data_IF_117420913828
#
_entry.id   IF_117420913828
#
_cell.length_a   1.000
_cell.length_b   1.000
_cell.length_c   1.000
_cell.angle_alpha   90.00
_cell.angle_beta   90.00
_cell.angle_gamma   90.00
#
_symmetry.space_group_name_H-M   'P 1'
#
loop_
_entity.id
_entity.type
_entity.pdbx_description
1 polymer ?
#
# COMPACT_ATOMS: atom_id res chain seq x y z
N UNK A 1 -11.57 -0.07 -17.80
CA UNK A 1 -13.33 -0.74 -18.12
C UNK A 1 -13.15 -2.21 -18.80
N UNK A 2 -12.47 -2.42 -20.02
CA UNK A 2 -12.64 -3.30 -20.19
C UNK A 2 -11.37 -4.64 -19.99
N UNK A 3 -10.10 -3.60 -19.07
CA UNK A 3 -9.22 -5.03 -18.20
C UNK A 3 -9.97 -5.13 -16.84
N UNK A 4 -10.54 -4.72 -16.27
CA UNK A 4 -11.53 -4.98 -14.76
C UNK A 4 -12.83 -6.27 -15.77
N UNK A 5 -13.52 -5.90 -16.86
CA UNK A 5 -13.84 -6.94 -17.01
C UNK A 5 -13.37 -8.70 -17.20
N UNK A 6 -12.26 -8.14 -18.07
CA UNK A 6 -11.21 -9.08 -18.16
C UNK A 6 -10.87 -10.08 -16.89
N UNK A 7 -10.65 -8.60 -16.16
CA UNK A 7 -9.70 -9.36 -14.75
C UNK A 7 -11.35 -10.32 -14.04
N UNK A 8 -12.48 -10.09 -14.13
CA UNK A 8 -13.57 -10.29 -13.68
C UNK A 8 -13.33 -11.88 -14.03
N UNK A 9 -13.53 -12.20 -15.82
CA UNK A 9 -12.92 -13.23 -16.46
C UNK A 9 -12.17 -14.13 -15.62
N UNK A 10 -10.64 -13.91 -15.95
CA UNK A 10 -9.77 -14.49 -15.29
C UNK A 10 -9.86 -14.64 -13.45
N UNK A 11 -10.61 -14.17 -12.71
CA UNK A 11 -11.02 -14.54 -11.38
C UNK A 11 -11.79 -15.60 -11.36
N UNK A 12 -12.99 -15.95 -12.03
CA UNK A 12 -14.40 -16.39 -11.84
C UNK A 12 -13.81 -17.53 -12.75
N UNK A 13 -13.11 -17.63 -13.62
CA UNK A 13 -12.52 -18.86 -14.53
C UNK A 13 -11.47 -19.80 -13.42
N UNK A 14 -10.97 -19.35 -12.66
CA UNK A 14 -10.46 -20.07 -11.54
C UNK A 14 -8.70 -20.28 -12.64
N UNK A 15 -8.10 -19.55 -13.41
CA UNK A 15 -7.15 -19.48 -13.96
C UNK A 15 -6.02 -19.13 -13.26
N UNK A 16 -6.05 -17.80 -12.10
CA UNK A 16 -4.94 -18.00 -10.75
C UNK A 16 -5.30 -19.54 -10.21
N UNK A 17 -5.49 -20.17 -9.94
CA UNK A 17 -5.20 -21.51 -9.07
C UNK A 17 -4.17 -22.21 -10.22
N UNK A 18 -4.08 -22.11 -11.78
CA UNK A 18 -3.06 -22.44 -12.50
C UNK A 18 -1.90 -21.62 -12.11
N UNK A 19 -1.96 -20.44 -12.05
CA UNK A 19 -0.64 -19.73 -11.52
C UNK A 19 -0.18 -19.85 -10.31
N UNK A 20 -0.80 -19.96 -9.14
CA UNK A 20 -0.54 -20.57 -7.93
C UNK A 20 0.56 -21.86 -7.86
N UNK A 21 0.22 -22.75 -9.10
CA UNK A 21 1.00 -23.72 -8.85
C UNK A 21 2.70 -23.43 -9.46
N UNK A 22 2.85 -22.35 -9.91
CA UNK A 22 4.05 -21.76 -10.48
C UNK A 22 4.73 -20.87 -9.61
N UNK A 23 4.15 -20.26 -8.98
CA UNK A 23 4.00 -18.68 -7.80
C UNK A 23 5.15 -19.09 -6.41
N UNK A 24 6.25 -18.98 -6.52
CA UNK A 24 7.00 -18.69 -5.85
C UNK A 24 7.74 -18.01 -5.00
N UNK A 25 8.20 -18.17 -4.07
CA UNK A 25 9.35 -17.04 -3.27
C UNK A 25 10.43 -16.43 -4.49
N UNK A 26 10.57 -17.30 -4.91
CA UNK A 26 11.97 -17.69 -5.91
C UNK A 26 11.23 -16.73 -7.58
N UNK A 27 9.78 -16.91 -7.66
CA UNK A 27 9.02 -15.98 -8.71
C UNK A 27 8.90 -14.55 -7.82
N UNK A 28 8.59 -14.62 -7.32
CA UNK A 28 7.96 -13.00 -6.69
C UNK A 28 8.82 -11.95 -6.22
N UNK A 29 10.25 -12.42 -5.77
CA UNK A 29 11.42 -11.73 -5.33
C UNK A 29 11.91 -11.14 -6.40
N UNK A 30 12.14 -11.60 -7.74
CA UNK A 30 12.52 -10.97 -8.94
C UNK A 30 11.30 -10.11 -9.30
N UNK A 31 10.41 -10.42 -9.46
CA UNK A 31 9.49 -9.74 -9.88
C UNK A 31 9.26 -7.70 -8.94
N UNK A 32 9.09 -8.24 -7.79
CA UNK A 32 9.05 -6.39 -7.01
C UNK A 32 10.44 -6.28 -7.21
N UNK A 33 11.68 -6.56 -6.88
CA UNK A 33 12.83 -6.00 -7.77
C UNK A 33 12.90 -5.45 -8.89
N UNK A 34 12.10 -5.86 -9.73
CA UNK A 34 12.29 -5.72 -11.54
C UNK A 34 10.92 -4.17 -10.95
N UNK A 35 9.78 -4.44 -10.68
CA UNK A 35 9.02 -3.25 -9.98
C UNK A 35 9.75 -2.17 -9.52
N UNK A 36 10.30 -2.40 -8.52
CA UNK A 36 11.30 -1.20 -7.65
C UNK A 36 12.14 -0.83 -8.64
N UNK A 37 13.01 -1.45 -9.46
CA UNK A 37 13.97 -0.82 -10.81
C UNK A 37 13.23 -0.41 -11.74
N UNK A 38 11.98 -0.33 -12.08
CA UNK A 38 11.27 0.58 -13.15
C UNK A 38 10.75 1.96 -12.38
N UNK A 39 10.82 1.80 -10.99
CA UNK A 39 10.15 3.33 -10.57
C UNK A 39 12.03 4.09 -10.45
N UNK A 40 12.81 3.04 -10.56
CA UNK A 40 14.17 3.94 -10.29
C UNK A 40 14.47 5.60 -10.86
N UNK A 41 14.26 5.08 -11.92
CA UNK A 41 14.36 6.48 -13.02
C UNK A 41 13.86 7.47 -12.58
N UNK A 42 12.04 7.34 -12.43
CA UNK A 42 10.99 8.33 -11.86
C UNK A 42 11.35 8.94 -10.77
N UNK A 43 11.60 8.33 -9.51
CA UNK A 43 12.13 8.18 -8.30
C UNK A 43 13.56 9.61 -8.72
N UNK A 44 14.59 8.89 -9.35
CA UNK A 44 15.87 9.17 -9.48
C UNK A 44 15.37 10.89 -10.11
N UNK A 45 14.41 11.15 -11.16
CA UNK A 45 14.52 12.20 -11.41
C UNK A 45 13.73 13.71 -10.56
N UNK A 46 12.83 12.35 -9.85
CA UNK A 46 11.88 13.43 -8.62
C UNK A 46 13.25 14.18 -7.72
N UNK A 47 13.77 13.02 -6.66
CA UNK A 47 15.16 13.35 -6.36
C UNK A 47 16.40 14.09 -7.03
N UNK A 48 16.42 14.33 -7.89
CA UNK A 48 17.49 14.93 -8.58
C UNK A 48 17.68 16.25 -8.12
N UNK A 49 16.09 16.88 -8.83
CA UNK A 49 15.46 18.24 -8.23
C UNK A 49 15.96 19.18 -7.35
N UNK A 50 16.18 18.31 -6.01
CA UNK A 50 16.09 18.37 -4.55
C UNK A 50 16.86 17.30 -3.84
N UNK A 51 18.26 17.18 -4.03
CA UNK A 51 18.77 15.95 -3.81
C UNK A 51 19.20 15.92 -2.22
N UNK A 52 19.39 17.15 -1.57
CA UNK A 52 19.75 17.68 -0.29
C UNK A 52 18.26 17.11 0.45
N UNK A 53 17.64 17.48 0.42
CA UNK A 53 15.76 17.13 1.18
C UNK A 53 15.83 15.84 0.50
N UNK A 54 15.91 15.25 -0.01
CA UNK A 54 15.82 13.96 -0.38
C UNK A 54 16.34 12.84 0.19
N UNK A 55 17.94 12.98 0.26
CA UNK A 55 18.74 12.60 1.40
C UNK A 55 18.41 12.54 2.64
N UNK A 56 18.24 13.92 3.00
CA UNK A 56 17.64 14.58 4.61
C UNK A 56 16.23 13.16 5.19
N UNK A 57 15.36 12.65 3.97
CA UNK A 57 14.41 12.04 3.93
C UNK A 57 14.75 10.73 4.37
N UNK A 58 15.37 9.62 3.20
CA UNK A 58 15.90 9.04 3.08
C UNK A 58 16.88 8.83 4.65
N UNK A 59 17.77 9.51 4.94
CA UNK A 59 18.39 8.96 6.36
C UNK A 59 17.48 9.50 7.74
N UNK A 60 16.36 10.18 7.62
CA UNK A 60 15.60 10.60 8.66
C UNK A 60 14.89 8.90 8.94
N UNK A 61 13.82 8.91 7.75
CA UNK A 61 13.45 7.07 7.89
C UNK A 61 14.12 6.20 8.06
N UNK A 62 15.48 6.05 7.88
CA UNK A 62 16.58 5.25 8.31
C UNK A 62 16.50 5.29 9.91
N UNK A 63 17.23 6.59 9.89
CA UNK A 63 17.26 6.90 11.53
C UNK A 63 16.08 6.08 12.13
N UNK A 64 14.36 6.36 12.09
CA UNK A 64 13.31 6.52 12.85
C UNK A 64 12.55 4.83 12.55
N UNK A 65 12.80 4.37 11.41
CA UNK A 65 13.08 3.25 11.33
C UNK A 65 13.94 1.94 12.53
N UNK A 66 15.30 2.30 12.49
CA UNK A 66 16.00 1.79 13.36
C UNK A 66 15.77 2.60 14.65
N UNK A 67 14.94 3.13 15.16
CA UNK A 67 14.36 3.37 16.48
C UNK A 67 13.24 2.44 16.80
N UNK A 68 14.31 1.22 17.65
CA UNK A 68 13.11 -0.09 18.50
C UNK A 68 12.36 0.93 19.64
N UNK A 69 11.22 1.55 19.46
CA UNK A 69 10.31 1.98 20.20
C UNK A 69 9.25 0.55 21.01
N UNK A 70 10.63 0.33 22.04
CA UNK A 70 10.39 -0.65 22.74
C UNK A 70 8.87 -0.39 24.12
N UNK A 71 7.99 -0.35 23.42
CA UNK A 71 6.16 0.31 24.23
C UNK A 71 5.41 -1.13 24.50
N UNK A 72 6.38 -1.37 25.92
CA UNK A 72 5.05 -3.39 25.83
C UNK A 72 3.81 -2.68 26.87
N UNK A 73 3.14 -2.89 26.15
CA UNK A 73 1.47 -3.04 26.18
C UNK A 73 1.04 -4.65 26.88
N UNK A 74 0.71 -4.28 28.77
CA UNK A 74 0.10 -4.94 29.06
C UNK A 74 -1.08 -5.56 28.99
N UNK A 75 -1.08 -6.25 27.55
CA UNK A 75 -2.55 -7.06 27.45
C UNK A 75 -3.11 -8.56 27.66
N UNK A 76 -3.66 -8.89 28.37
CA UNK A 76 -4.21 -10.33 28.55
C UNK A 76 -5.06 -10.83 27.74
N UNK A 77 -4.18 -12.08 27.24
CA UNK A 77 -4.98 -13.11 26.41
C UNK A 77 -6.46 -13.55 27.24
N UNK A 78 -7.66 -13.51 26.23
CA UNK A 78 -8.42 -14.37 26.86
C UNK A 78 -8.05 -15.70 26.53
N UNK A 79 -8.12 -16.73 27.47
CA UNK A 79 -7.87 -17.97 27.60
C UNK A 79 -8.17 -18.87 25.78
N UNK A 80 -7.72 -19.61 25.41
CA UNK A 80 -8.23 -19.76 23.91
C UNK A 80 -9.20 -21.49 24.67
N UNK A 81 -10.17 -21.56 24.36
CA UNK A 81 -10.74 -22.39 24.51
C UNK A 81 -10.65 -23.90 24.16
N UNK A 82 -9.82 -23.93 24.01
CA UNK A 82 -9.89 -25.18 23.20
C UNK A 82 -8.50 -26.34 23.99
N UNK A 83 -8.41 -26.08 25.33
CA UNK A 83 -7.43 -26.66 26.11
C UNK A 83 -8.97 -27.29 27.09
N UNK A 84 -9.74 -26.84 27.21
CA UNK A 84 -10.47 -27.28 28.40
C UNK A 84 -11.12 -28.99 28.48
N UNK A 85 -11.18 -29.85 27.20
CA UNK A 85 -10.93 -31.05 27.66
C UNK A 85 -10.36 -31.72 27.94
N UNK A 86 -9.06 -31.73 27.80
CA UNK A 86 -7.76 -32.45 27.99
C UNK A 86 -6.94 -32.19 29.72
N UNK A 87 -7.72 -31.61 30.63
CA UNK A 87 -7.11 -31.48 31.76
C UNK A 87 -7.88 -31.67 32.78
N UNK A 88 -8.51 -32.87 33.28
CA UNK A 88 -8.95 -33.02 34.66
C UNK A 88 -8.15 -33.75 35.52
N UNK A 89 -6.72 -32.47 35.61
CA UNK A 89 -6.04 -32.82 36.81
C UNK A 89 -5.18 -31.24 37.35
N UNK A 90 -5.83 -31.30 38.30
CA UNK A 90 -5.18 -30.38 39.35
C UNK A 90 -4.18 -29.58 39.51
N UNK A 91 -4.18 -28.51 39.06
CA UNK A 91 -3.32 -26.98 39.74
C UNK A 91 -4.07 -25.81 39.47
N UNK A 92 -3.48 -24.90 40.35
CA UNK A 92 -3.81 -23.84 40.36
C UNK A 92 -3.86 -22.84 38.92
N UNK A 93 -5.08 -22.08 38.71
CA UNK A 93 -4.94 -21.11 37.74
C UNK A 93 -3.86 -19.43 37.90
N UNK A 94 -2.75 -19.88 37.72
CA UNK A 94 -2.08 -18.86 37.67
C UNK A 94 -2.08 -17.92 36.14
N UNK A 95 -3.13 -17.12 36.05
CA UNK A 95 -3.19 -16.09 34.96
C UNK A 95 -2.30 -15.77 34.22
N UNK A 96 -1.06 -16.29 33.17
CA UNK A 96 0.00 -16.08 33.05
C UNK A 96 -0.16 -14.66 31.87
N UNK A 97 0.31 -13.76 32.84
CA UNK A 97 0.05 -12.42 31.83
C UNK A 97 1.10 -12.28 30.93
N UNK A 98 0.56 -12.74 29.70
CA UNK A 98 1.87 -13.08 28.68
C UNK A 98 2.27 -11.31 27.91
N UNK A 99 3.55 -10.76 28.69
CA UNK A 99 3.49 -9.08 27.95
C UNK A 99 3.74 -9.38 26.26
N UNK A 100 2.42 -8.88 25.81
CA UNK A 100 2.67 -8.81 24.19
C UNK A 100 3.02 -7.34 23.72
N UNK A 101 4.38 -7.59 23.06
CA UNK A 101 4.96 -5.99 22.49
C UNK A 101 4.40 -5.80 21.18
N UNK A 102 3.79 -4.79 20.91
CA UNK A 102 3.36 -3.97 19.98
C UNK A 102 4.15 -3.36 19.44
N UNK A 103 4.73 -3.22 17.82
CA UNK A 103 5.15 -2.11 17.15
C UNK A 103 4.62 -1.25 16.40
N UNK A 104 3.60 -0.68 17.19
CA UNK A 104 2.50 0.07 16.55
C UNK A 104 3.32 1.43 15.73
N UNK A 105 4.67 2.04 16.41
CA UNK A 105 4.98 2.89 16.06
C UNK A 105 5.92 2.78 15.13
N UNK A 106 6.46 1.28 14.52
CA UNK A 106 7.16 1.19 13.29
C UNK A 106 6.98 1.83 12.28
N UNK A 107 5.07 1.10 12.12
CA UNK A 107 4.60 1.87 10.65
C UNK A 107 4.41 3.42 11.09
N UNK A 108 4.24 3.84 11.94
CA UNK A 108 4.03 5.39 12.13
C UNK A 108 4.93 5.81 11.88
N UNK A 109 6.57 5.37 11.77
CA UNK A 109 7.92 5.51 11.45
C UNK A 109 7.71 6.37 9.96
N UNK A 110 7.33 5.96 9.24
CA UNK A 110 7.39 6.73 7.87
C UNK A 110 6.54 7.81 7.84
N UNK A 111 5.48 8.36 8.62
CA UNK A 111 4.61 9.30 8.80
C UNK A 111 5.67 9.86 9.24
N UNK A 112 5.81 9.60 10.78
CA UNK A 112 6.37 10.60 11.30
C UNK A 112 7.62 11.46 10.72
N UNK A 113 8.84 10.51 9.75
CA UNK A 113 9.69 11.32 9.12
C UNK A 113 9.14 12.13 8.23
N UNK A 114 8.29 11.93 7.22
CA UNK A 114 7.64 13.04 6.20
C UNK A 114 7.01 14.08 6.63
N UNK A 115 6.59 13.95 7.75
CA UNK A 115 5.41 15.40 8.46
C UNK A 115 7.22 16.21 9.15
N UNK A 116 8.45 15.53 9.93
CA UNK A 116 10.07 16.31 10.39
C UNK A 116 10.22 17.14 9.11
N UNK A 117 10.28 16.18 7.86
CA UNK A 117 10.77 16.74 6.50
C UNK A 117 9.73 17.69 6.27
N UNK A 118 8.76 17.87 5.65
CA UNK A 118 7.85 18.66 5.50
C UNK A 118 7.93 20.06 6.72
N UNK A 119 7.63 19.71 7.86
CA UNK A 119 8.07 20.66 8.40
C UNK A 119 9.52 21.78 8.43
N UNK A 120 10.39 21.15 8.13
CA UNK A 120 12.01 21.47 7.44
C UNK A 120 11.40 22.53 6.63
N UNK A 121 11.05 21.99 5.17
CA UNK A 121 10.15 22.72 4.04
C UNK A 121 9.87 23.63 4.42
N UNK A 122 8.67 23.46 5.14
CA UNK A 122 7.78 24.87 5.74
C UNK A 122 8.70 25.69 6.47
N UNK A 123 9.37 25.96 7.44
CA UNK A 123 10.36 26.50 8.30
C UNK A 123 11.23 27.26 6.98
N UNK A 124 11.84 26.69 6.12
CA UNK A 124 12.82 26.95 5.30
C UNK A 124 11.92 28.03 3.87
N UNK A 125 10.83 27.34 3.73
CA UNK A 125 9.99 28.31 2.98
C UNK A 125 9.84 29.63 3.66
N UNK A 126 9.43 29.91 4.80
CA UNK A 126 9.13 31.17 5.58
C UNK A 126 10.29 31.85 6.00
N UNK A 127 11.10 31.18 6.07
CA UNK A 127 12.87 31.96 5.94
C UNK A 127 13.33 32.34 4.57
N UNK A 128 12.66 32.59 3.61
CA UNK A 128 12.67 32.73 2.25
C UNK A 128 14.00 32.24 1.85
N UNK A 129 14.53 31.35 2.04
CA UNK A 129 15.88 30.07 1.53
C UNK A 129 15.33 30.23 0.80
N UNK A 130 14.81 29.58 -0.22
CA UNK A 130 14.11 28.93 -1.72
C UNK A 130 14.31 30.12 -2.22
N UNK A 131 14.81 29.87 -3.86
CA UNK A 131 14.34 30.90 -4.71
C UNK A 131 13.04 30.77 -5.05
N UNK A 132 12.70 31.86 -5.42
CA UNK A 132 11.35 32.42 -6.10
C UNK A 132 10.92 31.86 -7.64
N UNK A 133 11.84 31.94 -8.43
CA UNK A 133 11.87 31.91 -10.09
C UNK A 133 12.14 30.05 -9.92
N UNK A 134 11.68 29.63 -11.29
CA UNK A 134 11.56 27.89 -11.43
C UNK A 134 12.86 27.70 -11.78
N UNK A 135 13.75 28.39 -12.34
CA UNK A 135 15.10 28.00 -12.95
C UNK A 135 16.35 28.06 -11.67
N UNK A 136 15.45 28.37 -10.46
CA UNK A 136 16.61 28.42 -9.21
C UNK A 136 16.58 27.16 -8.51
N UNK A 137 17.61 26.86 -7.45
CA UNK A 137 17.62 25.58 -6.89
C UNK A 137 17.02 25.81 -5.63
N UNK A 138 16.04 24.47 -4.76
CA UNK A 138 15.45 24.84 -4.14
C UNK A 138 13.31 25.21 -4.53
N UNK A 139 13.10 25.59 -5.51
CA UNK A 139 12.04 26.02 -6.37
C UNK A 139 10.70 25.00 -6.08
N UNK A 140 11.15 23.80 -6.35
CA UNK A 140 10.38 22.94 -6.26
C UNK A 140 9.94 22.30 -4.62
N UNK A 141 11.18 22.63 -4.11
CA UNK A 141 10.94 22.37 -2.25
C UNK A 141 9.93 23.17 -1.51
N UNK A 142 9.10 24.17 -2.35
CA UNK A 142 8.67 24.87 -1.20
C UNK A 142 7.12 24.45 -1.06
N UNK A 143 6.67 25.31 -0.34
CA UNK A 143 5.29 24.25 0.46
C UNK A 143 4.42 25.26 0.32
N UNK A 144 4.81 26.24 -0.46
CA UNK A 144 3.83 27.15 -1.06
C UNK A 144 3.17 27.26 -2.64
N UNK A 145 4.37 26.17 -3.43
CA UNK A 145 3.67 26.32 -4.67
C UNK A 145 2.21 26.00 -5.21
N UNK A 146 1.48 25.19 -4.15
CA UNK A 146 0.24 24.83 -4.45
C UNK A 146 -0.99 25.35 -4.04
N UNK A 147 -0.35 26.13 -2.93
CA UNK A 147 -1.45 26.63 -2.09
C UNK A 147 -2.51 27.78 -3.01
N UNK A 148 -2.00 27.96 -4.49
CA UNK A 148 -3.33 28.73 -4.90
C UNK A 148 -4.50 27.52 -5.73
N UNK A 149 -4.32 26.35 -5.73
CA UNK A 149 -4.98 25.60 -5.93
C UNK A 149 -6.17 24.96 -4.98
N UNK A 150 -5.26 24.95 -3.64
CA UNK A 150 -6.26 24.77 -2.22
C UNK A 150 -7.18 25.97 -2.05
N UNK A 151 -7.20 26.99 -2.63
CA UNK A 151 -7.79 28.27 -2.42
C UNK A 151 -9.23 28.30 -3.72
N UNK A 152 -8.42 27.89 -5.02
CA UNK A 152 -9.30 27.86 -5.92
C UNK A 152 -10.39 26.53 -6.17
N UNK A 153 -10.06 25.02 -5.02
CA UNK A 153 -10.48 24.28 -5.09
C UNK A 153 -11.77 24.46 -4.98
N UNK A 154 -12.92 23.52 -5.16
CA UNK A 154 -14.32 23.34 -3.93
C UNK A 154 -14.32 22.49 -3.13
N UNK A 155 -14.87 23.24 -1.98
CA UNK A 155 -14.65 22.50 -0.59
C UNK A 155 -15.62 20.99 -0.65
N UNK A 156 -16.67 21.20 -1.48
CA UNK A 156 -17.28 19.82 -1.75
C UNK A 156 -17.13 19.75 -3.55
N UNK A 157 -16.34 17.88 -4.21
CA UNK A 157 -16.92 18.00 -5.28
C UNK A 157 -17.61 16.79 -5.30
N UNK A 158 -18.70 16.45 -5.59
CA UNK A 158 -19.32 15.16 -5.53
C UNK A 158 -18.63 14.38 -7.03
N UNK A 159 -17.86 13.54 -7.11
CA UNK A 159 -17.22 12.90 -8.23
C UNK A 159 -18.55 12.49 -9.00
N UNK A 160 -19.30 12.62 -10.12
CA UNK A 160 -19.98 12.12 -10.70
C UNK A 160 -19.52 11.20 -11.92
N UNK A 161 -20.10 10.06 -12.27
CA UNK A 161 -19.54 9.24 -13.21
C UNK A 161 -19.53 9.73 -14.81
N UNK A 162 -18.71 9.48 -15.32
CA UNK A 162 -18.21 9.95 -16.65
C UNK A 162 -17.36 11.62 -16.59
N UNK A 163 -17.16 12.02 -15.56
CA UNK A 163 -16.44 13.47 -15.57
C UNK A 163 -15.52 13.99 -16.53
N UNK A 164 -14.93 12.92 -16.76
CA UNK A 164 -13.58 13.12 -17.56
C UNK A 164 -14.14 12.77 -19.20
N UNK A 165 -14.87 12.62 -18.89
CA UNK A 165 -15.49 12.18 -20.66
C UNK A 165 -15.82 10.39 -21.22
N UNK A 166 -16.10 10.66 -22.10
CA UNK A 166 -16.58 9.15 -22.45
C UNK A 166 -15.35 7.83 -22.31
N UNK A 167 -15.40 7.30 -22.15
CA UNK A 167 -14.59 6.01 -22.09
C UNK A 167 -14.10 6.08 -23.32
N UNK A 168 -13.14 6.00 -23.82
CA UNK A 168 -12.66 5.34 -24.97
C UNK A 168 -11.49 4.09 -25.04
N UNK A 169 -11.60 3.30 -25.63
CA UNK A 169 -10.90 2.22 -25.84
C UNK A 169 -9.72 2.20 -26.62
N UNK A 170 -8.75 2.17 -26.67
CA UNK A 170 -7.23 1.55 -27.72
C UNK A 170 -7.05 0.67 -27.55
N UNK A 171 -6.44 0.18 -28.55
CA UNK A 171 -6.16 -1.70 -28.70
C UNK A 171 -4.41 -1.31 -28.08
N UNK A 172 -4.16 -0.08 -28.56
CA UNK A 172 -2.70 -0.16 -27.73
C UNK A 172 -2.49 -0.36 -26.12
N UNK A 173 -3.61 0.47 -25.45
CA UNK A 173 -3.91 1.09 -23.86
C UNK A 173 -4.72 -0.53 -23.54
N UNK A 174 -5.13 -1.55 -24.29
CA UNK A 174 -5.99 -2.76 -23.62
C UNK A 174 -4.82 -3.56 -23.52
N UNK A 175 -3.78 -3.56 -24.16
CA UNK A 175 -2.22 -4.85 -24.46
C UNK A 175 -1.55 -4.22 -23.21
N UNK A 176 -1.09 -2.70 -22.98
CA UNK A 176 -0.47 -2.07 -22.12
C UNK A 176 -1.18 -2.69 -20.39
N UNK A 177 -2.13 -1.89 -20.48
CA UNK A 177 -2.98 -2.08 -19.05
C UNK A 177 -3.35 -3.77 -18.89
N UNK A 178 -3.56 -4.94 -19.49
CA UNK A 178 -3.30 -6.09 -19.66
C UNK A 178 -2.08 -6.73 -19.06
N UNK A 179 -0.76 -6.05 -19.47
CA UNK A 179 0.21 -6.40 -18.50
C UNK A 179 0.64 -5.58 -16.87
N UNK A 180 0.06 -4.56 -17.03
CA UNK A 180 -0.23 -4.09 -15.71
C UNK A 180 -1.22 -4.82 -15.14
N UNK A 181 -2.00 -5.35 -14.98
CA UNK A 181 -2.75 -6.19 -14.26
C UNK A 181 -2.34 -7.99 -13.67
N UNK A 182 -1.78 -8.11 -14.93
CA UNK A 182 -0.84 -9.17 -14.54
C UNK A 182 -0.40 -8.74 -13.36
N UNK A 183 1.02 -7.91 -13.58
CA UNK A 183 2.33 -7.76 -12.44
C UNK A 183 1.53 -7.36 -10.83
N UNK A 184 0.07 -6.75 -11.00
CA UNK A 184 -0.59 -6.53 -9.86
C UNK A 184 -1.51 -7.87 -9.37
N UNK A 185 -1.53 -8.54 -9.94
CA UNK A 185 -2.26 -9.94 -9.54
C UNK A 185 -1.29 -10.75 -8.69
N UNK A 186 0.61 -10.76 -9.25
CA UNK A 186 1.21 -11.15 -8.97
C UNK A 186 1.71 -10.52 -7.38
N UNK A 187 2.13 -9.38 -7.72
CA UNK A 187 2.15 -8.61 -6.83
C UNK A 187 1.03 -8.94 -5.03
N UNK A 188 0.30 -8.96 -5.61
CA UNK A 188 -1.00 -9.32 -4.57
C UNK A 188 -1.03 -9.98 -4.06
N UNK A 189 -0.78 -11.76 -5.13
CA UNK A 189 -0.65 -12.90 -4.34
C UNK A 189 0.74 -13.27 -3.61
N UNK A 190 1.71 -12.40 -3.45
CA UNK A 190 2.76 -12.22 -2.51
C UNK A 190 2.18 -11.71 -1.21
N UNK A 191 1.51 -10.61 -1.32
CA UNK A 191 1.08 -10.43 -0.32
C UNK A 191 0.11 -11.17 0.95
N UNK A 192 -0.79 -11.48 0.43
CA UNK A 192 -1.19 -13.00 0.44
C UNK A 192 -0.48 -13.61 1.16
N UNK A 193 0.61 -14.64 1.11
CA UNK A 193 1.41 -15.05 1.48
C UNK A 193 2.47 -14.36 2.70
N UNK A 194 2.64 -13.31 2.44
CA UNK A 194 3.01 -12.42 3.74
C UNK A 194 2.49 -12.04 4.68
N UNK A 195 0.85 -11.81 4.58
CA UNK A 195 0.24 -11.59 5.62
C UNK A 195 -0.19 -13.15 6.03
N UNK A 196 -0.52 -14.28 5.42
CA UNK A 196 -0.41 -15.03 6.31
C UNK A 196 1.04 -15.58 7.19
N UNK A 197 1.94 -15.21 6.23
CA UNK A 197 3.25 -15.51 7.26
C UNK A 197 3.31 -14.90 8.93
N UNK A 198 2.77 -13.42 8.82
CA UNK A 198 2.66 -12.42 9.30
C UNK A 198 2.24 -12.56 10.57
N UNK A 199 0.87 -13.37 9.64
CA UNK A 199 -0.29 -13.83 10.79
C UNK A 199 -0.02 -15.31 11.43
N UNK A 200 0.72 -16.01 11.66
CA UNK A 200 0.88 -16.69 11.61
C UNK A 200 -0.64 -17.81 11.20
N UNK A 201 -0.92 -17.38 10.31
CA UNK A 201 -1.80 -18.34 9.59
C UNK A 201 -1.65 -19.09 8.86
N UNK A 202 -2.62 -20.41 8.47
CA UNK A 202 -2.49 -21.27 7.01
C UNK A 202 -2.01 -20.70 6.10
N UNK A 203 -1.80 -21.32 4.96
CA UNK A 203 -1.90 -20.76 3.36
C UNK A 203 -2.91 -20.57 3.28
N UNK A 204 -3.59 -19.12 2.64
CA UNK A 204 -4.60 -18.93 2.46
C UNK A 204 -5.52 -20.48 1.34
N UNK A 205 -6.38 -20.26 1.44
CA UNK A 205 -7.03 -21.60 0.58
C UNK A 205 -7.12 -21.14 -1.04
N UNK A 206 -6.61 -22.25 -2.01
CA UNK A 206 -7.16 -21.36 -3.86
C UNK A 206 -7.97 -20.23 -4.23
N UNK A 207 -9.30 -21.09 -3.46
CA UNK A 207 -10.57 -20.58 -3.55
C UNK A 207 -10.92 -19.25 -3.40
N UNK A 208 -10.24 -19.09 -1.87
CA UNK A 208 -10.43 -17.33 -1.42
C UNK A 208 -9.36 -16.83 -2.26
N UNK A 209 -8.09 -16.71 -2.98
CA UNK A 209 -7.23 -16.18 -3.60
C UNK A 209 -8.31 -15.85 -4.79
N UNK A 210 -9.03 -16.27 -5.61
CA UNK A 210 -10.02 -16.48 -7.36
C UNK A 210 -11.07 -15.84 -6.38
N UNK A 211 -11.68 -15.39 -5.68
CA UNK A 211 -12.60 -14.92 -5.52
C UNK A 211 -12.31 -13.60 -4.77
N UNK A 212 -11.44 -13.34 -3.65
CA UNK A 212 -10.77 -12.01 -3.61
C UNK A 212 -10.09 -11.26 -4.70
N UNK A 213 -9.28 -11.94 -5.94
CA UNK A 213 -8.97 -11.09 -7.67
C UNK A 213 -10.68 -10.88 -8.17
N UNK A 214 -11.45 -11.56 -8.29
CA UNK A 214 -12.82 -11.38 -8.57
C UNK A 214 -13.28 -10.04 -8.00
N UNK A 215 -13.43 -10.34 -6.31
CA UNK A 215 -14.02 -8.89 -5.99
C UNK A 215 -13.39 -7.73 -6.09
N UNK A 216 -11.89 -7.49 -6.30
CA UNK A 216 -11.10 -6.77 -6.44
C UNK A 216 -11.27 -6.17 -7.88
N UNK A 217 -11.76 -6.61 -9.11
CA UNK A 217 -11.78 -6.47 -10.56
C UNK A 217 -13.60 -6.17 -10.28
N UNK A 218 -14.09 -6.73 -9.90
CA UNK A 218 -15.75 -6.19 -9.86
C UNK A 218 -15.61 -4.41 -8.94
N UNK A 219 -14.89 -3.82 -7.98
CA UNK A 219 -14.91 -3.04 -7.66
C UNK A 219 -14.24 -1.95 -8.83
N UNK A 220 -13.07 -2.42 -9.32
CA UNK A 220 -12.36 -1.63 -10.22
C UNK A 220 -13.10 -1.29 -11.75
N UNK A 221 -14.30 -2.41 -11.94
CA UNK A 221 -15.34 -2.03 -12.75
C UNK A 221 -16.10 -0.68 -12.90
N UNK A 222 -16.52 -0.85 -11.16
CA UNK A 222 -17.04 0.14 -11.11
C UNK A 222 -16.32 1.70 -10.59
N UNK A 223 -15.47 1.84 -10.55
CA UNK A 223 -14.73 2.38 -10.31
C UNK A 223 -14.18 3.59 -11.82
N UNK A 224 -13.89 2.53 -12.85
CA UNK A 224 -13.72 2.74 -13.71
C UNK A 224 -14.56 3.42 -14.35
N UNK A 225 -16.09 3.70 -13.90
CA UNK A 225 -16.72 4.70 -14.66
C UNK A 225 -16.98 6.22 -14.03
N UNK A 226 -16.47 6.26 -13.06
CA UNK A 226 -15.89 7.66 -12.62
C UNK A 226 -13.72 7.85 -12.77
N UNK A 227 -13.29 7.47 -13.62
CA UNK A 227 -12.26 7.33 -14.06
C UNK A 227 -11.14 7.17 -12.99
N UNK A 228 -11.14 6.52 -11.94
CA UNK A 228 -10.06 6.22 -11.29
C UNK A 228 -9.25 5.02 -11.71
N UNK A 229 -7.80 5.07 -11.61
CA UNK A 229 -6.83 4.47 -12.40
C UNK A 229 -7.13 2.84 -11.49
N UNK A 230 -6.41 2.07 -11.82
CA UNK A 230 -6.25 0.70 -11.11
C UNK A 230 -5.47 0.90 -10.02
N UNK A 231 -6.09 -0.45 -9.45
CA UNK A 231 -5.47 -0.21 -7.64
C UNK A 231 -5.05 -1.39 -7.14
N UNK A 232 -4.20 -1.78 -6.33
CA UNK A 232 -3.90 -3.07 -5.83
C UNK A 232 -4.41 -3.19 -4.50
N UNK A 233 -5.00 -4.31 -4.15
CA UNK A 233 -5.58 -4.63 -2.83
C UNK A 233 -4.61 -4.81 -1.69
N UNK A 234 -4.92 -4.36 -0.73
CA UNK A 234 -4.58 -5.00 0.75
C UNK A 234 -5.54 -6.14 1.54
N UNK A 235 -5.31 -7.03 2.27
CA UNK A 235 -6.06 -7.74 2.87
C UNK A 235 -5.92 -8.08 4.36
N UNK A 236 -7.12 -7.71 5.29
CA UNK A 236 -7.26 -7.65 6.34
C UNK A 236 -8.09 -8.67 7.16
N UNK A 237 -7.17 -9.36 8.33
CA UNK A 237 -7.74 -10.48 8.93
C UNK A 237 -9.24 -10.71 8.92
N UNK A 238 -10.38 -9.67 8.87
CA UNK A 238 -11.87 -9.97 8.79
C UNK A 238 -11.78 -10.35 7.79
N UNK A 239 -11.58 -10.31 6.30
CA UNK A 239 -11.87 -10.48 4.99
C UNK A 239 -12.49 -9.32 4.64
N UNK A 240 -12.51 -7.55 5.11
CA UNK A 240 -12.91 -6.94 4.96
C UNK A 240 -11.83 -6.21 4.02
N UNK A 241 -11.76 -5.67 2.84
CA UNK A 241 -10.82 -4.66 2.26
C UNK A 241 -10.82 -3.44 2.36
N UNK A 242 -9.42 -3.04 2.91
CA UNK A 242 -9.03 -1.98 3.14
C UNK A 242 -8.30 -0.96 2.32
N UNK A 243 -8.54 -0.29 1.53
CA UNK A 243 -8.06 0.68 0.47
C UNK A 243 -6.29 1.18 1.00
N UNK A 244 -5.25 1.07 0.13
CA UNK A 244 -4.30 2.21 0.84
C UNK A 244 -4.00 3.08 -0.89
N UNK A 245 -4.69 4.28 -0.88
CA UNK A 245 -4.38 4.99 -1.54
C UNK A 245 -2.90 5.58 -1.57
N UNK A 246 -2.54 4.92 -2.80
CA UNK A 246 -1.26 5.32 -3.20
C UNK A 246 -1.30 6.40 -4.55
N UNK A 247 -0.91 7.16 -4.31
CA UNK A 247 -0.73 8.52 -5.34
C UNK A 247 -1.88 9.59 -4.90
N UNK A 248 -1.38 10.55 -3.87
CA UNK A 248 -1.63 11.66 -4.30
C UNK A 248 -0.58 12.71 -4.84
#
# INVERSE_FOLDING_TARGET
MVIAVLQIVVGASGVINIMLRYIGPITIAPIISVIGLSLFKLVGDMCSSQWMISMMMVLLVTITSQIKWRIGIPLRQPLKERDVENDLTEHTPTADVKIWRVPILSVLSFILSMLVVWLLCYILTITEVFGHSPDQFGYYARTDLRINSFKTTKWFRIPYPFQFGMPTVSPSGVIGMSTAVMASIMESIGDYYACADISGAPPPPNHAINRAQEKTAEQLSVFAWWGRPHLVPVVDRGGDMFQIHLFS
#
